data_IF_308909177917
#
_entry.id   IF_308909177917
#
_cell.length_a   1.000
_cell.length_b   1.000
_cell.length_c   1.000
_cell.angle_alpha   90.00
_cell.angle_beta   90.00
_cell.angle_gamma   90.00
#
_symmetry.space_group_name_H-M   'P 1'
#
loop_
_entity.id
_entity.type
_entity.pdbx_description
1 polymer ?
#
# COMPACT_ATOMS: atom_id res chain seq x y z
N UNK A 1 95.77 -30.61 -31.30
CA UNK A 1 94.76 -31.99 -31.72
C UNK A 1 94.39 -32.39 -30.29
N UNK A 2 95.50 -32.92 -29.16
CA UNK A 2 95.51 -33.62 -28.19
C UNK A 2 94.45 -32.33 -26.69
N UNK A 3 94.90 -31.17 -27.01
CA UNK A 3 94.24 -30.42 -26.23
C UNK A 3 92.39 -29.95 -25.93
N UNK A 4 92.51 -29.92 -27.75
CA UNK A 4 90.86 -29.69 -27.73
C UNK A 4 89.89 -31.14 -27.71
N UNK A 5 90.58 -32.28 -28.41
CA UNK A 5 90.15 -33.41 -27.66
C UNK A 5 89.78 -33.62 -26.15
N UNK A 6 90.97 -33.13 -25.49
CA UNK A 6 90.48 -33.08 -23.73
C UNK A 6 89.53 -32.03 -23.51
N UNK A 7 89.40 -31.37 -23.95
CA UNK A 7 88.24 -29.99 -23.81
C UNK A 7 86.95 -30.61 -24.14
N UNK A 8 87.18 -31.06 -25.51
CA UNK A 8 85.32 -31.56 -26.04
C UNK A 8 85.18 -33.23 -24.95
N UNK A 9 86.10 -33.92 -24.55
CA UNK A 9 86.13 -34.63 -23.84
C UNK A 9 85.63 -34.72 -22.53
N UNK A 10 85.90 -33.45 -22.16
CA UNK A 10 85.20 -33.27 -20.53
C UNK A 10 83.99 -32.64 -20.77
N UNK A 11 83.66 -32.02 -21.88
CA UNK A 11 82.37 -31.44 -22.12
C UNK A 11 80.92 -32.65 -23.00
N UNK A 12 81.35 -33.66 -23.19
CA UNK A 12 80.88 -34.73 -23.73
C UNK A 12 81.06 -36.22 -23.03
N UNK A 13 82.09 -35.98 -21.93
CA UNK A 13 81.84 -37.16 -21.03
C UNK A 13 80.67 -37.15 -19.95
N UNK A 14 79.82 -36.02 -20.19
CA UNK A 14 79.17 -35.13 -19.35
C UNK A 14 77.83 -35.67 -19.49
N UNK A 15 77.75 -36.90 -20.57
CA UNK A 15 75.94 -37.68 -20.87
C UNK A 15 75.83 -38.88 -19.94
N UNK A 16 77.00 -39.08 -19.46
CA UNK A 16 76.32 -40.72 -18.62
C UNK A 16 77.56 -40.11 -17.46
N UNK A 17 76.72 -40.05 -16.58
CA UNK A 17 76.86 -39.56 -14.97
C UNK A 17 78.20 -40.26 -14.10
N UNK A 18 79.35 -39.41 -14.64
CA UNK A 18 80.56 -39.42 -13.73
C UNK A 18 80.57 -38.44 -12.93
N UNK A 19 80.31 -38.49 -11.34
CA UNK A 19 80.90 -37.86 -10.29
C UNK A 19 82.34 -37.11 -10.20
N UNK A 20 81.71 -35.90 -10.65
CA UNK A 20 83.62 -35.07 -10.26
C UNK A 20 83.81 -34.04 -11.60
N UNK A 21 82.73 -33.92 -12.55
CA UNK A 21 83.13 -32.80 -13.65
C UNK A 21 82.05 -31.17 -13.53
N UNK A 22 82.54 -30.09 -13.60
CA UNK A 22 81.34 -29.29 -13.31
C UNK A 22 79.93 -29.14 -13.59
N UNK A 23 79.79 -30.09 -14.77
CA UNK A 23 78.53 -30.61 -15.39
C UNK A 23 77.88 -31.33 -13.97
N UNK A 24 78.83 -32.72 -13.82
CA UNK A 24 77.94 -33.88 -12.66
C UNK A 24 77.55 -32.86 -11.39
N UNK A 25 78.57 -31.65 -10.91
CA UNK A 25 77.99 -31.17 -9.62
C UNK A 25 76.89 -29.96 -10.11
N UNK A 26 76.50 -29.60 -11.42
CA UNK A 26 75.26 -28.44 -11.78
C UNK A 26 74.19 -29.85 -11.96
N UNK A 27 74.42 -31.43 -12.45
CA UNK A 27 73.34 -31.73 -12.82
C UNK A 27 72.85 -32.85 -11.06
N UNK A 28 73.77 -32.43 -10.00
CA UNK A 28 74.05 -33.01 -8.86
C UNK A 28 73.12 -31.94 -8.29
N UNK A 29 73.05 -30.98 -8.40
CA UNK A 29 72.06 -29.60 -7.93
C UNK A 29 70.78 -29.65 -8.29
N UNK A 30 70.84 -29.89 -9.50
CA UNK A 30 68.99 -29.57 -10.26
C UNK A 30 69.33 -30.98 -9.77
N UNK A 31 69.17 -32.12 -9.60
CA UNK A 31 68.86 -33.64 -9.26
C UNK A 31 68.51 -33.59 -7.65
N UNK A 32 69.17 -32.52 -7.25
CA UNK A 32 68.87 -32.56 -5.70
C UNK A 32 67.62 -31.60 -5.11
N UNK A 33 67.30 -31.02 -6.39
CA UNK A 33 66.53 -29.71 -6.13
C UNK A 33 65.24 -30.29 -6.83
N UNK A 34 65.11 -30.96 -8.33
CA UNK A 34 64.05 -31.79 -8.88
C UNK A 34 63.81 -33.13 -8.62
N UNK A 35 64.96 -34.20 -7.79
CA UNK A 35 64.35 -35.07 -7.32
C UNK A 35 63.31 -35.90 -7.33
N UNK A 36 62.47 -34.58 -6.97
CA UNK A 36 60.77 -35.42 -6.60
C UNK A 36 60.16 -35.07 -8.52
N UNK A 37 60.32 -34.44 -9.35
CA UNK A 37 59.51 -34.34 -10.32
C UNK A 37 59.08 -35.59 -11.38
N UNK A 38 59.51 -36.66 -10.71
CA UNK A 38 59.06 -38.12 -11.14
C UNK A 38 58.12 -38.79 -10.15
N UNK A 39 57.34 -37.92 -9.18
CA UNK A 39 56.21 -38.73 -8.22
C UNK A 39 57.19 -38.76 -7.24
N UNK A 40 58.00 -38.77 -6.74
CA UNK A 40 58.36 -39.22 -5.83
C UNK A 40 58.82 -37.41 -4.54
N UNK A 41 57.96 -37.98 -3.21
CA UNK A 41 58.55 -37.25 -2.07
C UNK A 41 59.95 -37.15 -1.52
N UNK A 42 60.21 -35.72 -1.47
CA UNK A 42 61.87 -35.95 -0.40
C UNK A 42 62.69 -34.58 -1.34
N UNK A 43 62.29 -33.77 -2.48
CA UNK A 43 62.97 -32.78 -2.90
C UNK A 43 63.04 -31.48 -1.92
N UNK A 44 63.28 -30.38 -1.90
CA UNK A 44 62.94 -28.81 -1.08
C UNK A 44 61.75 -28.38 -2.51
N UNK A 45 61.72 -29.12 -3.76
CA UNK A 45 61.01 -28.14 -4.86
C UNK A 45 59.50 -29.17 -4.84
N UNK A 46 59.44 -30.56 -4.27
CA UNK A 46 58.18 -31.56 -4.13
C UNK A 46 57.55 -30.85 -2.91
N UNK A 47 58.47 -30.35 -1.84
CA UNK A 47 57.87 -30.17 -0.49
C UNK A 47 57.40 -28.73 -1.06
N UNK A 48 57.70 -28.05 -1.37
CA UNK A 48 57.03 -27.05 -1.92
C UNK A 48 56.07 -27.02 -2.83
N UNK A 49 55.83 -27.92 -3.93
CA UNK A 49 54.92 -28.34 -4.99
C UNK A 49 53.77 -28.67 -3.75
N UNK A 50 54.07 -29.32 -2.90
CA UNK A 50 52.82 -30.21 -1.70
C UNK A 50 52.65 -28.80 -0.80
N UNK A 51 53.61 -28.18 -0.65
CA UNK A 51 52.70 -26.95 0.16
C UNK A 51 52.38 -26.18 -0.31
N UNK A 52 52.41 -25.91 -1.66
CA UNK A 52 51.83 -24.67 -2.59
C UNK A 52 50.46 -25.79 -2.98
N UNK A 53 50.63 -27.20 -3.56
CA UNK A 53 49.43 -27.80 -4.02
C UNK A 53 47.85 -28.13 -2.41
N UNK A 54 48.78 -28.19 -1.54
CA UNK A 54 48.23 -28.18 -0.12
C UNK A 54 47.40 -26.63 0.17
N UNK A 55 48.08 -25.53 -0.19
CA UNK A 55 47.13 -24.13 -0.37
C UNK A 55 46.74 -23.68 -1.27
N UNK A 56 47.09 -24.50 -2.28
CA UNK A 56 46.14 -23.79 -3.73
C UNK A 56 45.49 -24.66 -4.31
N UNK A 57 45.57 -25.79 -4.42
CA UNK A 57 44.45 -26.80 -4.95
C UNK A 57 44.77 -28.44 -5.15
N UNK A 58 45.71 -28.77 -4.84
CA UNK A 58 46.16 -30.32 -4.59
C UNK A 58 44.96 -30.70 -3.32
N UNK A 59 44.46 -32.30 -3.94
CA UNK A 59 43.13 -32.47 -3.41
C UNK A 59 42.27 -31.94 -2.78
N UNK A 60 41.76 -31.25 -3.18
CA UNK A 60 41.22 -30.13 -3.06
C UNK A 60 40.27 -30.71 -1.31
N UNK A 61 39.80 -31.89 -0.94
CA UNK A 61 39.03 -32.52 -0.11
C UNK A 61 39.61 -32.48 1.38
N UNK A 62 40.72 -31.76 1.26
CA UNK A 62 41.96 -31.86 2.53
C UNK A 62 42.61 -30.62 2.88
N UNK A 63 42.62 -29.33 2.19
CA UNK A 63 42.68 -27.84 2.48
C UNK A 63 42.37 -27.85 3.86
N UNK A 64 43.02 -27.69 4.75
CA UNK A 64 42.78 -27.33 6.33
C UNK A 64 42.19 -25.87 6.09
N UNK A 65 41.73 -24.62 5.17
CA UNK A 65 41.73 -23.69 4.82
C UNK A 65 39.96 -23.74 4.29
N UNK A 66 39.97 -24.53 3.35
CA UNK A 66 38.65 -25.07 2.92
C UNK A 66 37.45 -25.50 3.80
N UNK A 67 38.04 -26.67 4.65
CA UNK A 67 37.77 -27.09 5.96
C UNK A 67 36.95 -25.93 7.27
N UNK A 68 37.63 -24.90 7.22
CA UNK A 68 37.50 -23.98 8.56
C UNK A 68 36.58 -23.02 7.66
N UNK A 69 36.29 -22.88 6.19
CA UNK A 69 35.90 -22.03 5.46
C UNK A 69 33.82 -22.97 5.34
N UNK A 70 34.26 -24.06 5.33
CA UNK A 70 32.96 -24.85 5.61
C UNK A 70 32.31 -25.23 6.74
N UNK A 71 33.05 -25.00 7.79
CA UNK A 71 32.76 -24.98 8.95
C UNK A 71 31.86 -24.13 9.59
N UNK A 72 32.55 -22.57 9.38
CA UNK A 72 31.88 -21.31 9.01
C UNK A 72 30.84 -21.31 8.70
N UNK A 73 30.68 -21.71 7.30
CA UNK A 73 29.62 -21.62 6.06
C UNK A 73 28.30 -22.24 7.06
N UNK A 74 28.33 -23.39 7.16
CA UNK A 74 27.63 -24.39 8.40
C UNK A 74 26.74 -23.87 9.15
N UNK A 75 27.92 -23.21 10.26
CA UNK A 75 27.48 -22.05 11.23
C UNK A 75 26.24 -20.79 10.92
N UNK A 76 27.19 -20.72 9.90
CA UNK A 76 26.11 -18.99 9.45
C UNK A 76 24.79 -19.61 8.71
N UNK A 77 24.72 -20.92 8.08
CA UNK A 77 23.42 -21.20 7.56
C UNK A 77 22.67 -21.66 8.61
N UNK A 78 23.41 -22.49 9.76
CA UNK A 78 22.53 -22.68 10.81
C UNK A 78 22.09 -21.82 11.21
N UNK A 79 22.39 -20.62 11.62
CA UNK A 79 21.96 -18.99 12.27
C UNK A 79 20.71 -18.63 11.18
N UNK A 80 20.81 -18.42 10.13
CA UNK A 80 20.20 -18.18 9.12
C UNK A 80 19.06 -19.01 8.89
N UNK A 81 19.02 -19.96 9.53
CA UNK A 81 17.46 -20.81 9.21
C UNK A 81 17.23 -20.62 10.36
N UNK A 82 17.85 -20.73 11.29
CA UNK A 82 17.50 -20.00 13.03
C UNK A 82 16.44 -18.89 12.96
N UNK A 83 17.23 -17.41 12.26
CA UNK A 83 16.72 -16.76 12.30
C UNK A 83 15.71 -16.51 12.03
N UNK A 84 15.34 -17.31 10.29
CA UNK A 84 13.73 -17.16 9.22
C UNK A 84 12.93 -18.08 10.40
N UNK A 85 13.25 -19.04 10.99
CA UNK A 85 12.34 -19.95 11.54
C UNK A 85 11.68 -18.84 12.65
N UNK A 86 11.97 -18.39 13.43
CA UNK A 86 12.09 -17.82 14.68
C UNK A 86 10.96 -16.37 14.20
N UNK A 87 11.71 -15.82 13.20
CA UNK A 87 10.76 -14.94 12.36
C UNK A 87 9.56 -14.93 11.55
N UNK A 88 9.21 -16.35 10.79
CA UNK A 88 8.10 -16.80 10.29
C UNK A 88 7.64 -16.94 11.27
N UNK A 89 7.71 -17.37 12.86
CA UNK A 89 6.61 -17.90 13.40
C UNK A 89 5.97 -16.96 14.12
N UNK A 90 6.99 -16.00 14.28
CA UNK A 90 6.22 -14.23 14.71
C UNK A 90 5.26 -13.97 13.48
N UNK A 91 5.69 -13.93 12.45
CA UNK A 91 4.71 -13.39 11.16
C UNK A 91 3.70 -14.30 11.41
N UNK A 92 3.71 -15.39 11.52
CA UNK A 92 2.47 -16.78 11.28
C UNK A 92 1.69 -15.99 12.70
N UNK A 93 2.33 -15.97 13.75
CA UNK A 93 1.25 -15.55 14.71
C UNK A 93 0.52 -14.57 14.89
N UNK A 94 1.33 -13.52 14.49
CA UNK A 94 0.81 -12.07 14.65
C UNK A 94 -0.44 -11.96 12.77
N UNK A 95 -0.22 -12.58 12.09
CA UNK A 95 -1.07 -12.70 10.77
C UNK A 95 -2.03 -13.45 10.76
N UNK A 96 -2.03 -14.52 11.68
CA UNK A 96 -3.12 -15.72 12.01
C UNK A 96 -4.03 -15.09 13.37
N UNK A 97 -3.46 -13.88 14.12
CA UNK A 97 -4.15 -13.03 15.19
C UNK A 97 -5.01 -12.53 14.26
N UNK A 98 -4.52 -11.51 13.56
CA UNK A 98 -4.79 -10.37 13.02
C UNK A 98 -6.35 -11.44 12.01
N UNK A 99 -5.73 -12.03 11.20
CA UNK A 99 -6.43 -12.58 10.15
C UNK A 99 -7.95 -13.44 10.96
N UNK A 100 -7.59 -13.63 12.31
CA UNK A 100 -8.62 -14.74 13.48
C UNK A 100 -9.79 -13.16 13.79
N UNK A 101 -9.31 -12.26 14.00
CA UNK A 101 -10.05 -11.27 14.12
C UNK A 101 -10.80 -10.72 13.40
N UNK A 102 -10.37 -10.18 12.02
CA UNK A 102 -10.43 -9.57 11.08
C UNK A 102 -10.92 -10.17 9.63
N UNK A 103 -11.74 -11.01 9.51
CA UNK A 103 -11.53 -12.25 8.06
C UNK A 103 -11.77 -11.13 7.12
N UNK A 104 -10.91 -11.65 6.13
CA UNK A 104 -11.27 -10.77 4.58
C UNK A 104 -10.30 -9.87 4.56
N UNK A 105 -9.99 -9.61 5.13
CA UNK A 105 -8.83 -8.23 4.89
C UNK A 105 -7.64 -9.01 3.88
N UNK A 106 -7.55 -8.75 2.69
CA UNK A 106 -6.48 -8.98 1.86
C UNK A 106 -5.00 -8.29 2.38
N UNK A 107 -5.32 -6.90 2.22
CA UNK A 107 -4.10 -5.89 2.88
C UNK A 107 -3.08 -6.91 3.85
N UNK A 108 -3.67 -7.18 5.01
CA UNK A 108 -2.93 -7.63 5.98
C UNK A 108 -2.21 -9.06 5.62
N UNK A 109 -2.98 -9.60 4.82
CA UNK A 109 -2.78 -11.29 4.25
C UNK A 109 -1.35 -11.27 3.93
N UNK A 110 -1.52 -9.72 2.50
CA UNK A 110 -0.33 -9.76 1.91
C UNK A 110 0.57 -9.36 2.49
N UNK A 111 0.51 -8.64 3.42
CA UNK A 111 1.69 -7.78 3.94
C UNK A 111 2.80 -9.40 4.99
N UNK A 112 1.83 -9.87 5.40
CA UNK A 112 2.12 -11.55 6.37
C UNK A 112 3.21 -12.23 5.25
N UNK A 113 2.71 -12.62 4.04
CA UNK A 113 2.82 -12.94 2.90
C UNK A 113 4.64 -11.94 2.06
N UNK A 114 4.27 -10.99 1.94
CA UNK A 114 5.50 -10.11 2.04
C UNK A 114 6.78 -9.96 2.78
N UNK A 115 6.02 -9.75 4.03
CA UNK A 115 6.90 -10.08 5.55
C UNK A 115 8.13 -11.61 5.31
N UNK A 116 7.24 -12.64 5.35
CA UNK A 116 7.83 -13.91 5.27
C UNK A 116 8.67 -14.05 3.84
N UNK A 117 8.21 -13.52 3.24
CA UNK A 117 8.88 -13.52 1.62
C UNK A 117 10.30 -13.01 1.78
N UNK A 118 10.14 -11.64 2.45
CA UNK A 118 11.50 -10.73 2.70
C UNK A 118 12.37 -11.60 3.63
N UNK A 119 12.51 -12.50 4.48
CA UNK A 119 13.03 -13.05 5.13
C UNK A 119 13.70 -14.60 4.67
N UNK A 120 13.08 -15.09 3.57
CA UNK A 120 13.29 -16.22 3.09
C UNK A 120 13.96 -15.62 1.79
N UNK A 121 13.74 -14.97 0.95
CA UNK A 121 14.61 -13.61 0.21
C UNK A 121 16.05 -13.74 0.78
N UNK A 122 16.08 -13.30 2.12
CA UNK A 122 17.49 -13.16 2.60
C UNK A 122 18.24 -13.99 2.85
N UNK A 123 17.08 -15.63 3.28
CA UNK A 123 18.18 -16.48 4.21
C UNK A 123 18.98 -17.46 2.13
N UNK A 124 17.70 -17.25 1.27
CA UNK A 124 18.28 -18.16 0.16
C UNK A 124 19.39 -16.84 -0.56
N UNK A 125 19.55 -15.69 -0.40
CA UNK A 125 20.22 -15.36 -0.60
C UNK A 125 21.86 -15.35 -0.17
N UNK A 126 21.71 -14.90 0.96
CA UNK A 126 22.77 -15.41 2.10
C UNK A 126 23.45 -17.03 1.61
N UNK A 127 22.42 -17.64 1.80
CA UNK A 127 23.00 -19.12 1.83
C UNK A 127 23.79 -19.64 -0.21
N UNK A 128 23.16 -18.85 -1.01
CA UNK A 128 23.61 -18.80 -1.99
C UNK A 128 25.31 -18.35 -2.08
N UNK A 129 25.23 -17.01 -1.43
CA UNK A 129 26.36 -16.24 -0.89
C UNK A 129 27.72 -17.29 -0.70
N UNK A 130 26.74 -18.06 0.22
CA UNK A 130 28.11 -19.09 1.02
C UNK A 130 28.21 -20.18 -0.12
N UNK A 131 27.40 -20.42 -0.63
CA UNK A 131 27.69 -21.81 -1.67
C UNK A 131 28.62 -21.01 -2.44
N UNK A 132 28.72 -20.04 -3.02
CA UNK A 132 29.61 -19.30 -3.85
C UNK A 132 31.12 -19.13 -3.34
N UNK A 133 30.94 -18.30 -2.23
CA UNK A 133 32.25 -18.77 -1.57
C UNK A 133 33.03 -19.99 -1.30
N UNK A 134 31.98 -20.95 -0.76
CA UNK A 134 32.52 -22.61 -0.56
C UNK A 134 33.20 -23.03 -1.89
N UNK A 135 32.62 -22.83 -2.83
CA UNK A 135 33.08 -22.88 -4.27
C UNK A 135 34.31 -22.13 -4.68
N UNK A 136 34.47 -20.72 -4.22
CA UNK A 136 35.24 -20.45 -4.61
C UNK A 136 36.96 -21.02 -4.16
N UNK A 137 36.37 -21.34 -2.78
CA UNK A 137 37.03 -21.70 -1.35
C UNK A 137 37.41 -22.83 -1.89
N UNK A 138 37.11 -23.79 -2.87
CA UNK A 138 37.12 -24.65 -3.46
C UNK A 138 38.02 -25.06 -5.13
N UNK A 139 38.57 -23.82 -5.42
CA UNK A 139 38.66 -23.49 -6.68
C UNK A 139 38.22 -23.43 -7.50
N UNK A 140 36.96 -23.81 -7.12
CA UNK A 140 35.72 -23.87 -8.73
C UNK A 140 34.48 -22.48 -8.68
N UNK A 141 35.60 -22.18 -9.49
CA UNK A 141 34.57 -20.70 -10.15
C UNK A 141 33.75 -20.72 -11.24
N UNK A 142 33.19 -21.83 -11.36
CA UNK A 142 32.25 -22.26 -12.45
C UNK A 142 30.86 -22.41 -11.19
N UNK A 143 30.97 -23.48 -10.20
CA UNK A 143 30.58 -23.67 -9.21
C UNK A 143 29.76 -22.13 -8.66
N UNK A 144 30.76 -21.40 -8.21
CA UNK A 144 30.56 -20.41 -7.88
C UNK A 144 29.89 -18.98 -8.59
N UNK A 145 30.51 -19.06 -10.09
CA UNK A 145 29.32 -18.31 -10.85
C UNK A 145 27.87 -18.90 -10.91
N UNK A 146 27.75 -20.01 -11.15
CA UNK A 146 26.39 -20.56 -10.69
C UNK A 146 25.58 -20.49 -9.28
N UNK A 147 26.57 -20.41 -8.38
CA UNK A 147 25.65 -19.80 -6.91
C UNK A 147 25.12 -18.58 -7.30
N UNK A 148 26.09 -17.80 -7.39
CA UNK A 148 25.52 -16.29 -7.32
C UNK A 148 24.49 -16.06 -9.01
N UNK A 149 24.64 -16.73 -9.46
CA UNK A 149 23.61 -16.85 -10.74
C UNK A 149 22.15 -17.17 -10.16
N UNK A 150 22.24 -18.06 -9.11
CA UNK A 150 21.15 -18.74 -8.69
C UNK A 150 20.44 -17.39 -7.72
N UNK A 151 21.62 -16.97 -6.78
CA UNK A 151 21.19 -15.81 -5.77
C UNK A 151 20.42 -14.58 -6.83
N UNK A 152 20.98 -14.39 -8.12
CA UNK A 152 20.10 -13.33 -8.84
C UNK A 152 19.13 -13.47 -9.48
N UNK A 153 18.67 -14.99 -9.46
CA UNK A 153 17.18 -15.39 -10.14
C UNK A 153 16.68 -15.58 -8.77
N UNK A 154 17.30 -15.81 -7.85
CA UNK A 154 16.10 -15.54 -6.03
C UNK A 154 15.79 -14.33 -6.26
N UNK A 155 16.40 -13.24 -6.00
CA UNK A 155 16.16 -11.68 -6.03
C UNK A 155 15.05 -11.83 -7.32
N UNK A 156 15.42 -11.92 -8.76
CA UNK A 156 14.06 -11.55 -9.45
C UNK A 156 13.04 -12.21 -9.27
N UNK A 157 13.15 -13.55 -9.11
CA UNK A 157 11.76 -13.98 -8.79
C UNK A 157 10.80 -13.50 -7.61
N UNK A 158 11.70 -12.98 -6.44
CA UNK A 158 11.17 -12.67 -5.03
C UNK A 158 10.65 -10.96 -5.11
N UNK A 159 11.83 -10.56 -5.85
CA UNK A 159 11.18 -9.01 -6.40
C UNK A 159 9.86 -8.69 -7.15
N UNK A 160 9.64 -9.83 -8.02
CA UNK A 160 8.79 -9.91 -8.63
C UNK A 160 7.23 -10.41 -8.20
N UNK A 161 7.61 -11.65 -7.49
CA UNK A 161 6.45 -11.82 -6.03
C UNK A 161 6.04 -10.57 -5.39
N UNK A 162 6.91 -9.93 -4.93
CA UNK A 162 7.29 -8.83 -3.83
C UNK A 162 6.11 -7.88 -4.64
N UNK A 163 6.52 -7.35 -5.90
CA UNK A 163 5.55 -6.44 -6.60
C UNK A 163 4.26 -6.23 -6.80
N UNK A 164 4.21 -8.10 -7.23
CA UNK A 164 2.46 -8.74 -6.95
C UNK A 164 1.85 -8.22 -5.81
N UNK A 165 2.33 -8.59 -4.86
CA UNK A 165 1.74 -8.10 -3.31
C UNK A 165 1.54 -7.06 -3.06
N UNK A 166 2.62 -6.27 -3.39
CA UNK A 166 2.30 -4.67 -3.17
C UNK A 166 1.31 -4.24 -3.96
N UNK A 167 1.12 -4.35 -5.30
CA UNK A 167 -0.17 -3.83 -6.03
C UNK A 167 -1.25 -4.80 -5.56
N UNK A 168 -1.50 -5.97 -5.10
CA UNK A 168 -2.65 -6.32 -4.45
C UNK A 168 -2.81 -5.67 -3.38
N UNK A 169 -2.25 -5.04 -2.57
CA UNK A 169 -2.57 -4.69 -1.16
C UNK A 169 -2.77 -3.42 -1.18
N UNK A 170 -2.25 -2.69 -2.14
CA UNK A 170 -2.54 -0.95 -3.21
C UNK A 170 -3.62 -1.04 -3.57
N UNK A 171 -3.95 -1.87 -4.07
CA UNK A 171 -5.30 -1.79 -4.77
C UNK A 171 -6.77 -1.95 -4.16
N UNK A 172 -6.46 -2.71 -3.04
CA UNK A 172 -6.97 -3.05 -1.92
C UNK A 172 -7.64 -1.96 -1.09
N UNK A 173 -6.10 -1.19 -0.39
CA UNK A 173 -6.29 -0.11 0.04
C UNK A 173 -6.92 1.21 -1.01
N UNK A 174 -7.05 0.87 -2.04
CA UNK A 174 -7.37 2.39 -3.14
C UNK A 174 -9.05 1.65 -3.23
N UNK A 175 -9.63 0.39 -2.88
CA UNK A 175 -10.58 0.31 -2.87
C UNK A 175 -11.30 0.81 -1.83
N UNK A 176 -10.98 0.87 -0.34
CA UNK A 176 -10.90 0.78 0.90
C UNK A 176 -11.06 2.63 0.38
N UNK A 177 -10.36 3.27 0.15
CA UNK A 177 -9.82 4.88 0.03
C UNK A 177 -11.40 5.35 -0.54
N UNK A 178 -11.84 4.39 -2.04
CA UNK A 178 -13.09 4.55 -2.73
C UNK A 178 -14.36 4.59 -2.18
N UNK A 179 -14.04 3.58 -1.12
CA UNK A 179 -15.83 3.39 0.02
C UNK A 179 -15.24 4.77 0.95
N UNK A 180 -14.68 4.91 1.56
CA UNK A 180 -14.67 5.87 2.90
C UNK A 180 -14.49 7.28 2.10
N UNK A 181 -14.17 7.39 1.07
CA UNK A 181 -14.53 8.21 -0.46
C UNK A 181 -15.96 8.88 -0.57
N UNK A 182 -16.45 7.51 -1.00
CA UNK A 182 -17.93 7.91 -0.90
C UNK A 182 -19.06 7.79 -0.24
N UNK A 183 -18.44 7.13 0.87
CA UNK A 183 -19.28 7.39 2.04
C UNK A 183 -19.05 8.84 2.64
N UNK A 184 -18.33 9.43 2.44
CA UNK A 184 -17.41 11.15 3.01
C UNK A 184 -18.16 11.72 1.68
N UNK A 185 -19.81 12.00 2.36
CA UNK A 185 -20.04 13.77 2.15
C UNK A 185 -20.06 14.25 0.18
N UNK A 186 -19.63 13.48 -0.39
CA UNK A 186 -19.71 14.47 -2.02
C UNK A 186 -21.43 13.83 -2.03
N UNK A 187 -21.69 15.15 -3.27
CA UNK A 187 -22.83 14.67 -3.45
C UNK A 187 -23.20 13.65 -4.44
N UNK A 188 -23.77 12.73 -3.43
CA UNK A 188 -24.80 11.34 -4.36
C UNK A 188 -24.25 10.38 -3.40
N UNK A 189 -23.22 10.58 -2.06
CA UNK A 189 -22.68 9.65 -1.50
C UNK A 189 -23.82 9.60 -0.11
N UNK A 190 -23.75 8.17 0.51
CA UNK A 190 -24.79 8.34 1.60
C UNK A 190 -24.73 9.56 2.81
N UNK A 191 -23.94 9.82 3.32
CA UNK A 191 -23.72 11.11 4.49
C UNK A 191 -24.00 12.22 3.50
N UNK A 192 -23.60 12.37 2.34
CA UNK A 192 -24.17 13.93 1.35
C UNK A 192 -25.49 13.45 1.35
N UNK A 193 -26.47 12.16 0.97
CA UNK A 193 -28.21 12.28 1.05
C UNK A 193 -28.38 12.46 2.25
N UNK A 194 -27.91 11.80 3.53
CA UNK A 194 -27.90 12.25 4.70
C UNK A 194 -28.34 13.84 5.17
N UNK A 195 -27.39 14.20 4.45
CA UNK A 195 -26.71 15.72 4.76
C UNK A 195 -27.92 16.77 4.18
N UNK A 196 -28.71 16.21 2.96
CA UNK A 196 -29.40 16.55 2.48
C UNK A 196 -30.82 16.58 2.61
N UNK A 197 -31.03 15.18 3.73
CA UNK A 197 -32.06 15.06 3.96
C UNK A 197 -32.50 15.99 5.52
N UNK A 198 -31.28 16.25 6.49
CA UNK A 198 -31.24 16.66 7.49
C UNK A 198 -31.61 18.35 6.96
N UNK A 199 -30.92 18.78 6.11
CA UNK A 199 -31.07 20.24 5.58
C UNK A 199 -32.33 20.69 4.99
N UNK A 200 -33.20 19.95 4.26
CA UNK A 200 -34.54 19.83 4.19
C UNK A 200 -35.49 19.96 4.83
N UNK A 201 -35.24 19.02 6.13
CA UNK A 201 -35.92 19.05 7.45
C UNK A 201 -35.47 20.43 9.00
N UNK A 202 -34.21 21.00 8.48
CA UNK A 202 -34.37 21.77 9.26
C UNK A 202 -34.28 23.19 8.59
N UNK A 203 -34.15 23.30 7.19
CA UNK A 203 -34.85 24.05 5.98
C UNK A 203 -36.58 24.30 6.24
N UNK A 204 -37.01 23.26 6.13
CA UNK A 204 -38.53 23.05 6.47
C UNK A 204 -39.20 23.82 8.39
N UNK A 205 -38.32 23.49 8.88
CA UNK A 205 -38.85 23.58 10.62
C UNK A 205 -38.41 24.81 10.49
N UNK A 206 -37.15 25.93 9.48
CA UNK A 206 -36.95 27.00 9.85
C UNK A 206 -38.18 28.54 9.12
N UNK A 207 -39.18 27.80 8.94
CA UNK A 207 -40.36 28.51 8.73
C UNK A 207 -40.35 29.67 6.88
N UNK A 208 -39.18 29.22 6.20
CA UNK A 208 -38.94 29.37 5.27
C UNK A 208 -39.98 29.51 4.07
N UNK A 209 -39.72 30.21 3.08
CA UNK A 209 -40.87 30.26 2.24
C UNK A 209 -40.52 29.10 1.16
N UNK A 210 -41.83 28.58 0.84
CA UNK A 210 -41.57 27.16 0.14
C UNK A 210 -41.41 25.49 1.08
N UNK A 211 -41.11 25.60 2.25
CA UNK A 211 -41.33 24.39 3.03
C UNK A 211 -42.81 24.19 3.52
N UNK A 212 -42.88 23.06 4.44
CA UNK A 212 -44.10 22.51 4.70
C UNK A 212 -44.55 23.73 5.95
N UNK A 213 -43.76 24.42 6.67
CA UNK A 213 -43.97 25.03 7.62
C UNK A 213 -44.61 26.47 6.93
N UNK A 214 -43.53 26.90 5.95
CA UNK A 214 -43.97 28.01 5.33
C UNK A 214 -45.51 27.53 4.94
N UNK A 215 -46.15 26.97 4.05
CA UNK A 215 -47.13 26.71 3.72
C UNK A 215 -48.34 26.79 4.66
N UNK A 216 -48.02 26.28 6.13
CA UNK A 216 -48.57 26.10 7.07
C UNK A 216 -48.96 27.63 7.75
N UNK A 217 -47.74 28.07 7.88
CA UNK A 217 -47.67 29.50 8.39
C UNK A 217 -48.81 30.61 6.81
N UNK A 218 -48.74 30.25 6.08
CA UNK A 218 -49.63 31.30 4.84
C UNK A 218 -51.40 30.99 5.30
N UNK A 219 -51.11 29.23 5.51
CA UNK A 219 -52.83 28.85 5.99
C UNK A 219 -53.12 29.98 6.99
N UNK A 220 -52.11 29.45 8.09
CA UNK A 220 -52.42 30.83 9.05
C UNK A 220 -52.83 31.72 9.25
N UNK A 221 -52.21 32.07 8.43
CA UNK A 221 -52.27 33.98 8.08
C UNK A 221 -53.15 34.24 7.34
N UNK A 222 -54.02 33.26 6.16
CA UNK A 222 -55.22 33.51 5.84
C UNK A 222 -56.21 33.25 6.37
N UNK A 223 -56.25 32.37 7.28
CA UNK A 223 -57.24 32.66 8.28
C UNK A 223 -57.56 33.08 8.90
N UNK A 224 -56.32 33.98 9.49
CA UNK A 224 -56.75 35.11 10.71
C UNK A 224 -56.49 36.27 10.13
N UNK A 225 -56.08 36.45 9.00
CA UNK A 225 -56.89 37.75 8.19
C UNK A 225 -58.31 37.79 7.73
N UNK A 226 -58.60 36.12 7.69
CA UNK A 226 -60.32 36.48 7.08
C UNK A 226 -60.74 36.56 8.21
N UNK A 227 -60.56 36.25 9.41
CA UNK A 227 -61.63 36.32 10.95
C UNK A 227 -60.80 37.37 11.27
N UNK A 228 -60.13 38.38 11.06
CA UNK A 228 -59.92 39.81 11.53
C UNK A 228 -60.09 40.62 11.04
N UNK A 229 -61.33 40.33 10.15
CA UNK A 229 -62.34 42.17 9.91
C UNK A 229 -61.74 42.81 9.19
N UNK A 230 -60.17 42.11 8.12
CA UNK A 230 -60.28 43.42 7.11
C UNK A 230 -61.10 43.34 6.21
N UNK A 231 -61.10 45.12 5.62
CA UNK A 231 -62.14 45.18 4.37
C UNK A 231 -62.12 44.16 3.06
N UNK A 232 -61.30 43.78 3.01
CA UNK A 232 -61.43 42.49 1.80
C UNK A 232 -61.45 41.25 2.45
N UNK A 233 -61.83 41.30 3.46
CA UNK A 233 -62.24 39.58 4.17
C UNK A 233 -63.18 39.14 4.02
N UNK A 234 -63.72 37.49 4.49
CA UNK A 234 -64.99 37.38 4.29
C UNK A 234 -66.05 38.04 5.63
N UNK A 235 -65.19 38.48 6.57
CA UNK A 235 -66.51 38.97 7.94
C UNK A 235 -66.23 40.66 7.45
N UNK A 236 -65.29 41.04 6.94
CA UNK A 236 -65.15 42.51 6.38
C UNK A 236 -66.49 42.79 5.62
N UNK A 237 -66.50 42.08 4.42
CA UNK A 237 -67.80 42.06 3.70
C UNK A 237 -69.44 41.80 4.63
N UNK A 238 -69.14 40.86 5.27
CA UNK A 238 -70.83 40.63 6.63
C UNK A 238 -70.87 41.58 7.07
N UNK A 239 -69.34 42.53 7.31
CA UNK A 239 -69.99 43.63 8.71
C UNK A 239 -70.42 44.61 7.63
N UNK A 240 -69.98 44.91 6.44
CA UNK A 240 -70.28 46.18 5.34
C UNK A 240 -71.80 45.73 5.44
N UNK A 241 -72.58 44.82 4.85
CA UNK A 241 -73.70 44.19 4.47
C UNK A 241 -74.14 44.32 6.13
N UNK A 242 -74.73 44.06 7.33
CA UNK A 242 -74.56 44.40 8.59
C UNK A 242 -74.97 46.09 8.39
N UNK A 243 -73.80 46.60 8.77
CA UNK A 243 -73.15 48.14 8.24
C UNK A 243 -74.71 49.09 7.75
N UNK A 244 -74.73 48.33 6.55
CA UNK A 244 -76.15 48.66 5.33
C UNK A 244 -77.22 48.87 5.78
N UNK A 245 -77.74 47.39 6.35
CA UNK A 245 -78.77 46.74 6.88
C UNK A 245 -79.02 48.02 8.16
N UNK A 246 -78.35 47.72 9.16
CA UNK A 246 -78.99 48.55 10.36
C UNK A 246 -78.48 50.50 9.76
N UNK A 247 -77.99 50.90 8.54
CA UNK A 247 -78.49 52.27 8.53
C UNK A 247 -79.79 52.14 7.35
N UNK A 248 -80.10 51.18 6.41
CA UNK A 248 -81.29 51.42 6.04
C UNK A 248 -82.32 51.10 7.46
N UNK A 249 -82.36 50.50 8.42
CA UNK A 249 -83.46 50.67 9.01
C UNK A 249 -83.40 52.17 9.86
N UNK A 250 -82.38 52.55 10.81
CA UNK A 250 -82.39 53.72 11.15
C UNK A 250 -82.99 54.86 10.86
N UNK A 251 -83.80 54.91 9.39
CA UNK A 251 -84.27 56.21 9.19
C UNK A 251 -83.12 57.32 8.89
N UNK A 252 -81.92 56.94 8.74
CA UNK A 252 -81.33 58.24 7.56
C UNK A 252 -81.25 58.60 6.69
N UNK A 253 -81.06 59.59 6.35
CA UNK A 253 -81.25 60.39 4.98
C UNK A 253 -80.30 59.41 3.96
N UNK A 254 -81.10 58.71 2.74
CA UNK A 254 -80.74 57.82 2.04
C UNK A 254 -80.95 56.69 2.21
N UNK A 255 -81.36 56.06 3.17
CA UNK A 255 -82.47 54.40 3.48
C UNK A 255 -83.37 54.41 2.78
N UNK A 256 -83.89 52.86 2.30
CA UNK A 256 -84.86 52.94 1.89
C UNK A 256 -85.84 53.04 2.90
N UNK A 257 -85.99 53.09 4.11
CA UNK A 257 -87.01 53.89 5.27
C UNK A 257 -86.88 55.59 5.46
N UNK A 258 -85.79 56.17 5.43
CA UNK A 258 -85.51 57.34 4.61
C UNK A 258 -86.70 57.39 3.52
N UNK A 259 -86.95 56.99 2.22
CA UNK A 259 -87.78 57.49 1.26
C UNK A 259 -89.19 57.14 1.31
N UNK A 260 -89.42 56.11 2.31
CA UNK A 260 -90.69 55.40 2.95
C UNK A 260 -91.28 57.15 3.53
N UNK A 261 -90.23 57.48 4.57
CA UNK A 261 -90.23 58.61 5.51
C UNK A 261 -90.94 60.02 4.84
N UNK A 262 -90.04 60.39 3.54
CA UNK A 262 -90.27 61.63 2.81
C UNK A 262 -91.36 61.31 1.96
N UNK A 263 -92.45 59.96 1.30
CA UNK A 263 -93.32 59.46 0.82
C UNK A 263 -94.50 60.05 1.61
N UNK A 264 -94.43 59.27 3.03
CA UNK A 264 -95.30 59.82 3.98
C UNK A 264 -95.71 61.09 4.13
N UNK A 265 -94.31 61.81 4.73
CA UNK A 265 -94.67 63.45 4.78
C UNK A 265 -95.20 63.99 3.70
N UNK A 266 -94.76 63.85 2.46
CA UNK A 266 -95.60 64.74 1.48
C UNK A 266 -97.15 63.83 1.20
N UNK A 267 -97.44 62.75 1.77
CA UNK A 267 -98.93 62.51 1.73
C UNK A 267 -99.69 63.45 2.57
N UNK A 268 -99.26 63.23 3.91
CA UNK A 268 -99.63 63.78 5.32
C UNK A 268 -99.54 65.18 5.26
N UNK A 269 -98.85 65.96 4.41
CA UNK A 269 -98.57 67.11 4.21
C UNK A 269 -99.32 68.08 3.09
N UNK A 270 -100.27 67.47 1.98
CA UNK A 270 -100.35 68.20 0.89
C UNK A 270 -101.83 68.55 0.92
N UNK A 271 -102.92 68.08 2.05
CA UNK A 271 -104.24 68.41 2.16
C UNK A 271 -104.91 69.48 2.75
N UNK A 272 -103.88 70.49 3.14
CA UNK A 272 -104.54 71.86 3.71
C UNK A 272 -104.05 73.24 3.69
N UNK A 273 -103.68 73.60 2.22
CA UNK A 273 -103.64 74.52 1.87
C UNK A 273 -103.70 75.11 0.76
N UNK A 274 -105.11 75.52 0.95
CA UNK A 274 -106.06 76.74 -0.40
C UNK A 274 -106.58 76.19 -1.93
N UNK A 275 -107.94 76.36 -1.34
CA UNK A 275 -108.87 76.51 -2.85
C UNK A 275 -110.17 77.35 -1.97
N UNK A 276 -110.64 78.21 -2.87
CA UNK A 276 -109.98 78.86 -3.92
C UNK A 276 -109.20 80.29 -3.99
#
# INVERSE_FOLDING_TARGET
>A
LGAITGIIGGITGGIGGSEGGPLGAITGIIGGITGGIGGGEGGPLGAITDIIGGITGGDLGNNPVTGVIQSGIDVLQGVESLKTDIINTGINTVGGAISGVLPGVHPITDLTNLGTLTFETSRDTVNGTLEAISDLAGADIGGAAGSLTGVVGTLINNGSTASGLVQHAVGDLTDVGGLLGGIGGGEGGPLGAITGIIGGITGGIGGGEGGPLGAITDIIGGITGGIGGGEDGPLGAITDIIGGITGGIGGGEGGPLGAITDIIGGITGGDLGNNP
#
